data_IF_371841524112
#
_entry.id   IF_371841524112
#
_cell.length_a   1.000
_cell.length_b   1.000
_cell.length_c   1.000
_cell.angle_alpha   90.00
_cell.angle_beta   90.00
_cell.angle_gamma   90.00
#
_symmetry.space_group_name_H-M   'P 1'
#
loop_
_entity.id
_entity.type
_entity.pdbx_description
1 polymer ?
#
# COMPACT_ATOMS: atom_id res chain seq x y z
N UNK A 1 4.12 -7.28 14.18
CA UNK A 1 4.43 -8.05 13.17
C UNK A 1 5.87 -8.11 12.70
N UNK A 2 6.77 -8.92 12.65
CA UNK A 2 7.81 -8.80 12.04
C UNK A 2 7.86 -10.09 10.65
N UNK A 3 8.77 -9.95 9.91
CA UNK A 3 8.63 -11.21 8.88
C UNK A 3 8.40 -12.57 9.47
N UNK A 4 8.98 -13.07 10.90
CA UNK A 4 8.73 -14.04 11.33
C UNK A 4 7.31 -14.75 11.91
N UNK A 5 6.93 -13.66 12.18
CA UNK A 5 5.47 -13.60 12.44
C UNK A 5 4.85 -15.03 11.36
N UNK A 6 4.23 -15.64 12.07
CA UNK A 6 3.37 -17.02 11.49
C UNK A 6 2.02 -16.56 10.36
N UNK A 7 1.47 -15.71 10.99
CA UNK A 7 0.50 -14.69 10.37
C UNK A 7 0.59 -14.01 9.21
N UNK A 8 2.24 -13.53 8.78
CA UNK A 8 2.79 -13.65 7.71
C UNK A 8 3.25 -14.52 6.33
N UNK A 9 3.34 -15.50 7.35
CA UNK A 9 4.18 -16.62 6.57
C UNK A 9 2.75 -17.63 5.20
N UNK A 10 3.75 -17.55 3.54
CA UNK A 10 3.46 -18.12 3.11
C UNK A 10 2.26 -18.48 2.48
N UNK A 11 0.83 -16.82 2.73
CA UNK A 11 -0.15 -16.35 1.93
C UNK A 11 0.38 -14.95 1.50
N UNK A 12 -0.02 -15.16 0.45
CA UNK A 12 -0.57 -13.52 0.35
C UNK A 12 -1.52 -12.78 1.30
N UNK A 13 -1.34 -11.56 1.30
CA UNK A 13 -2.44 -10.57 2.68
C UNK A 13 -3.08 -10.09 1.61
N UNK A 14 -4.56 -10.13 2.36
CA UNK A 14 -5.70 -9.02 1.66
C UNK A 14 -4.89 -8.11 2.09
N UNK A 15 -5.10 -6.62 0.56
CA UNK A 15 -5.29 -5.47 1.21
C UNK A 15 -6.29 -4.45 0.72
N UNK A 16 -6.60 -3.91 1.48
CA UNK A 16 -7.67 -2.18 0.72
C UNK A 16 -7.79 -1.45 1.08
N UNK A 17 -8.06 -0.51 0.33
CA UNK A 17 -7.96 0.97 0.50
C UNK A 17 -9.88 1.43 -0.11
N UNK A 18 -9.93 2.64 1.19
CA UNK A 18 -10.74 2.90 1.07
C UNK A 18 -10.89 4.63 0.98
N UNK A 19 -11.87 4.99 0.29
CA UNK A 19 -12.03 6.40 0.02
C UNK A 19 -13.68 6.98 0.70
N UNK A 20 -13.59 7.74 1.36
CA UNK A 20 -15.12 8.21 2.15
C UNK A 20 -16.06 7.13 2.19
N UNK A 21 -15.38 5.80 2.74
CA UNK A 21 -16.31 4.74 2.62
C UNK A 21 -16.31 3.79 1.63
N UNK A 22 -15.74 4.12 0.82
CA UNK A 22 -15.77 3.33 -0.90
C UNK A 22 -14.63 2.57 -0.94
N UNK A 23 -14.76 1.35 -0.73
CA UNK A 23 -13.71 0.56 -1.18
C UNK A 23 -13.23 0.73 -3.26
N UNK A 24 -11.89 1.76 -2.64
CA UNK A 24 -11.25 2.15 -4.20
C UNK A 24 -10.43 1.00 -4.95
N UNK A 25 -9.75 0.35 -3.61
CA UNK A 25 -8.72 -0.64 -4.29
C UNK A 25 -8.82 -1.83 -3.58
N UNK A 26 -8.68 -2.86 -4.12
CA UNK A 26 -8.80 -4.42 -3.44
C UNK A 26 -8.02 -5.44 -4.11
N UNK A 27 -6.84 -5.97 -3.17
CA UNK A 27 -5.82 -6.88 -3.83
C UNK A 27 -5.30 -7.76 -2.69
N UNK A 28 -4.74 -8.77 -3.67
CA UNK A 28 -4.23 -9.80 -2.28
C UNK A 28 -1.90 -9.25 -2.65
N UNK A 29 -1.85 -9.79 -1.82
CA UNK A 29 0.00 -9.26 -1.93
C UNK A 29 0.85 -10.14 -2.39
N UNK A 30 -0.16 -11.46 -3.00
CA UNK A 30 0.55 -12.68 -3.59
C UNK A 30 0.73 -12.06 -5.42
N UNK A 31 -0.48 -11.14 -5.65
CA UNK A 31 -0.40 -10.68 -6.99
C UNK A 31 0.55 -9.69 -7.50
N UNK A 32 1.48 -9.01 -6.14
CA UNK A 32 2.76 -8.48 -6.73
C UNK A 32 3.51 -9.37 -7.85
N UNK A 33 3.96 -8.60 -8.65
CA UNK A 33 4.38 -8.67 -9.96
C UNK A 33 5.97 -9.01 -9.35
N UNK A 34 7.16 -8.69 -8.60
CA UNK A 34 7.97 -9.07 -8.03
C UNK A 34 7.55 -9.16 -6.75
N UNK A 35 8.12 -10.16 -6.00
CA UNK A 35 7.66 -10.17 -4.46
C UNK A 35 8.99 -9.58 -3.50
N UNK A 36 8.89 -9.05 -2.19
CA UNK A 36 9.56 -8.53 -1.40
C UNK A 36 11.24 -8.76 -1.77
N UNK A 37 11.10 -10.04 -1.19
CA UNK A 37 12.96 -10.46 -1.96
C UNK A 37 13.40 -9.96 -2.63
N UNK A 38 12.81 -10.34 -4.24
CA UNK A 38 13.20 -9.44 -5.15
C UNK A 38 13.70 -8.48 -5.54
N UNK A 39 12.57 -7.20 -5.11
CA UNK A 39 12.52 -5.66 -4.76
C UNK A 39 13.83 -5.49 -4.16
N UNK A 40 14.01 -6.48 -2.83
CA UNK A 40 15.32 -5.80 -2.22
C UNK A 40 16.87 -6.27 -3.09
N UNK A 41 16.73 -7.22 -3.07
CA UNK A 41 17.90 -7.82 -4.41
C UNK A 41 17.87 -6.68 -6.07
N UNK A 42 17.03 -6.60 -6.14
CA UNK A 42 16.96 -5.57 -7.61
C UNK A 42 17.37 -4.08 -6.88
N UNK A 43 16.88 -3.72 -5.98
CA UNK A 43 16.90 -2.27 -5.80
C UNK A 43 18.69 -2.23 -4.92
N UNK A 44 19.29 -3.32 -4.54
CA UNK A 44 20.63 -3.30 -4.22
C UNK A 44 21.16 -3.02 -4.89
N UNK A 45 21.26 -3.45 -6.37
CA UNK A 45 22.06 -3.56 -6.99
C UNK A 45 22.09 -2.07 -7.64
N UNK A 46 21.29 -1.32 -7.60
CA UNK A 46 21.26 0.41 -8.06
C UNK A 46 21.40 1.32 -6.60
N UNK A 47 21.44 1.11 -5.51
CA UNK A 47 21.91 1.70 -3.97
C UNK A 47 22.23 1.13 -2.92
N UNK A 48 22.76 1.58 -2.23
CA UNK A 48 23.59 0.21 -1.28
C UNK A 48 22.25 1.07 0.32
N UNK A 49 21.52 0.35 0.27
CA UNK A 49 20.41 -0.19 1.57
C UNK A 49 21.22 0.06 2.96
N UNK A 50 20.33 1.16 3.54
CA UNK A 50 21.24 0.90 4.92
C UNK A 50 19.97 0.82 6.24
N UNK A 51 19.89 -0.05 6.93
CA UNK A 51 19.17 -0.37 8.16
C UNK A 51 17.63 0.02 8.35
N UNK A 52 17.00 0.31 8.42
CA UNK A 52 15.64 1.08 8.37
C UNK A 52 15.06 1.50 6.78
N UNK A 53 15.63 1.51 6.10
CA UNK A 53 14.90 2.12 4.59
C UNK A 53 13.98 1.18 4.32
N UNK A 54 12.79 2.05 3.51
CA UNK A 54 11.91 1.77 3.34
C UNK A 54 11.29 1.70 1.89
N UNK A 55 10.86 0.48 1.52
CA UNK A 55 10.67 0.04 0.27
C UNK A 55 8.93 0.26 -0.24
N UNK A 56 8.65 1.03 -0.70
CA UNK A 56 6.80 0.87 -1.29
C UNK A 56 7.06 0.13 -2.35
N UNK A 57 6.54 -1.20 -2.19
CA UNK A 57 6.80 -2.41 -3.34
C UNK A 57 5.53 -2.06 -4.13
N UNK A 58 4.41 -1.16 -4.44
CA UNK A 58 3.77 -0.67 -5.55
C UNK A 58 2.36 -0.67 -4.81
N UNK A 59 1.32 -0.02 -5.83
CA UNK A 59 -0.02 -0.46 -5.34
C UNK A 59 -0.69 -1.65 -6.34
N UNK A 60 -1.78 -2.06 -5.87
CA UNK A 60 -3.02 -2.34 -6.67
C UNK A 60 -3.73 -1.25 -7.86
N UNK A 61 -4.29 -2.15 -9.19
CA UNK A 61 -5.07 -1.37 -10.12
C UNK A 61 -6.53 -0.10 -9.13
N UNK A 62 -7.13 0.58 -9.76
CA UNK A 62 -8.19 1.48 -9.09
C UNK A 62 -7.53 2.92 -8.64
N UNK A 63 -6.62 2.98 -8.90
CA UNK A 63 -5.66 4.49 -8.35
C UNK A 63 -6.93 4.95 -8.83
N UNK A 64 -7.03 6.67 -8.32
CA UNK A 64 -7.84 7.82 -8.43
C UNK A 64 -7.56 8.20 -9.87
N UNK A 65 -6.45 8.23 -10.63
CA UNK A 65 -6.04 8.83 -11.75
C UNK A 65 -6.52 7.81 -13.08
N UNK A 66 -6.70 6.63 -12.86
CA UNK A 66 -7.10 5.50 -13.82
C UNK A 66 -8.32 5.30 -13.87
N UNK A 67 -9.12 5.87 -13.35
CA UNK A 67 -10.94 5.57 -12.97
C UNK A 67 -11.27 6.82 -14.04
N UNK A 68 -12.67 6.23 -14.73
CA UNK A 68 -13.17 6.72 -15.42
C UNK A 68 -14.79 6.82 -15.12
N UNK A 69 -15.19 8.44 -14.89
CA UNK A 69 -14.32 9.46 -15.09
C UNK A 69 -13.18 9.44 -13.37
N UNK A 70 -12.38 9.89 -13.70
CA UNK A 70 -11.35 10.21 -12.31
C UNK A 70 -11.97 10.89 -11.40
N UNK A 71 -11.38 9.87 -10.39
CA UNK A 71 -11.45 10.32 -8.80
C UNK A 71 -10.49 11.03 -8.15
N UNK A 72 -10.02 12.07 -7.76
CA UNK A 72 -8.95 12.48 -6.35
C UNK A 72 -9.58 13.17 -5.21
N UNK A 73 -8.56 12.98 -4.41
CA UNK A 73 -8.66 13.12 -2.76
C UNK A 73 -9.20 14.82 -3.10
N UNK A 74 -10.41 15.06 -2.17
CA UNK A 74 -11.16 16.46 -2.44
C UNK A 74 -10.36 16.93 -0.50
N UNK A 75 -10.52 17.93 0.03
CA UNK A 75 -10.82 18.22 1.16
C UNK A 75 -11.82 17.94 2.01
N UNK A 76 -11.53 17.12 2.92
CA UNK A 76 -12.41 16.58 4.24
C UNK A 76 -12.46 14.84 3.94
N UNK A 77 -11.51 14.80 2.40
CA UNK A 77 -12.11 12.81 2.22
C UNK A 77 -11.23 12.55 3.18
N UNK A 78 -11.67 11.24 3.66
CA UNK A 78 -11.03 10.11 4.50
C UNK A 78 -10.45 8.90 4.02
N UNK A 79 -9.46 9.25 3.79
CA UNK A 79 -8.35 7.35 3.15
C UNK A 79 -8.12 6.22 3.92
N UNK A 80 -8.29 5.41 4.26
CA UNK A 80 -8.23 4.22 4.49
C UNK A 80 -7.66 3.43 4.39
N UNK A 81 -6.50 2.55 4.69
CA UNK A 81 -5.92 1.38 4.22
C UNK A 81 -5.48 0.31 5.09
N UNK A 82 -5.82 -0.73 4.81
CA UNK A 82 -5.53 -1.98 5.66
C UNK A 82 -5.03 -3.02 5.09
N UNK A 83 -4.18 -3.61 5.93
CA UNK A 83 -3.56 -4.88 5.10
C UNK A 83 -3.87 -5.78 6.12
N UNK A 84 -4.14 -7.27 6.34
CA UNK A 84 -4.45 -8.18 6.97
C UNK A 84 -3.40 -8.81 7.46
N UNK A 85 -3.77 -8.82 8.97
CA UNK A 85 -2.43 -9.41 10.18
C UNK A 85 -1.58 -7.98 10.22
N UNK A 86 -1.41 -7.06 9.40
CA UNK A 86 -0.83 -5.89 9.43
C UNK A 86 -1.68 -4.88 10.86
N UNK A 87 -2.67 -4.20 9.75
CA UNK A 87 -3.24 -2.92 10.98
C UNK A 87 -4.69 -2.32 9.52
N UNK A 88 -4.40 -1.07 10.62
CA UNK A 88 -5.66 -0.07 9.66
C UNK A 88 -4.46 1.22 9.74
N UNK A 89 -3.99 2.20 8.34
CA UNK A 89 -3.82 3.48 8.36
C UNK A 89 -5.21 4.67 8.15
N UNK A 90 -5.92 5.36 8.61
CA UNK A 90 -6.41 6.29 8.54
C UNK A 90 -6.21 7.72 8.80
N UNK A 91 -6.00 8.62 7.18
CA UNK A 91 -5.83 9.94 6.87
C UNK A 91 -6.99 10.65 6.80
N UNK A 92 -7.01 12.18 7.07
CA UNK A 92 -7.98 12.82 6.60
C UNK A 92 -7.29 13.44 5.98
N UNK A 93 -7.80 13.76 4.27
CA UNK A 93 -6.87 14.83 3.92
C UNK A 93 -7.43 16.39 4.09
N UNK A 94 -6.43 17.27 4.43
CA UNK A 94 -6.17 18.65 4.37
C UNK A 94 -5.88 19.51 4.00
N UNK A 95 -6.29 20.69 3.25
CA UNK A 95 -5.87 22.11 2.44
C UNK A 95 -4.50 22.33 3.20
N UNK A 96 -3.47 22.62 2.42
CA UNK A 96 -2.42 22.91 2.77
C UNK A 96 -2.31 24.50 3.46
N UNK A 97 -2.37 24.92 4.77
CA UNK A 97 -2.50 26.05 5.51
C UNK A 97 -1.29 27.25 5.38
N UNK A 98 -1.57 27.92 4.52
CA UNK A 98 -0.39 28.96 4.22
C UNK A 98 -0.73 29.95 5.26
#
# INVERSE_FOLDING_TARGET
>A
MTADDPSVAAQGLSLTCEVDGDTVQKADTGDLVFDPATLVAYVSEIVTLAPSDVIATGTPGGVGHARKPARYLGYGSVLVTRIEGIGECRNTCRREQR
#
